data_IF_829607090106
#
_entry.id   IF_829607090106
#
_cell.length_a   1.000
_cell.length_b   1.000
_cell.length_c   1.000
_cell.angle_alpha   90.00
_cell.angle_beta   90.00
_cell.angle_gamma   90.00
#
_symmetry.space_group_name_H-M   'P 1'
#
loop_
_entity.id
_entity.type
_entity.pdbx_description
1 polymer ?
#
# COMPACT_ATOMS: atom_id res chain seq x y z
N UNK A 1 10.41 -7.97 29.06
CA UNK A 1 9.31 -8.69 27.91
C UNK A 1 10.03 -9.39 27.65
N UNK A 2 9.48 -10.92 28.27
CA UNK A 2 9.99 -12.02 27.31
C UNK A 2 10.08 -11.74 25.75
N UNK A 3 11.01 -11.88 25.30
CA UNK A 3 11.13 -11.78 23.57
C UNK A 3 10.95 -13.33 23.31
N UNK A 4 9.96 -13.59 23.11
CA UNK A 4 9.05 -14.57 22.32
C UNK A 4 10.29 -15.05 21.19
N UNK A 5 10.98 -16.42 21.33
CA UNK A 5 11.92 -16.65 20.35
C UNK A 5 11.13 -17.17 19.49
N UNK A 6 11.48 -16.89 18.02
CA UNK A 6 11.15 -17.76 16.76
C UNK A 6 10.93 -19.31 16.63
N UNK A 7 9.74 -19.56 16.63
CA UNK A 7 9.59 -20.91 16.85
C UNK A 7 9.05 -21.21 15.62
N UNK A 8 9.89 -22.29 15.64
CA UNK A 8 10.48 -23.01 13.89
C UNK A 8 9.18 -23.53 13.27
N UNK A 9 7.87 -23.72 13.96
CA UNK A 9 6.53 -24.24 13.88
C UNK A 9 5.43 -22.91 13.22
N UNK A 10 6.22 -21.61 13.14
CA UNK A 10 5.27 -20.39 12.82
C UNK A 10 5.89 -20.58 11.48
N UNK A 11 4.23 -20.26 10.43
CA UNK A 11 4.47 -20.05 8.98
C UNK A 11 4.96 -18.87 8.36
N UNK A 12 6.06 -19.03 7.91
CA UNK A 12 6.62 -17.86 6.72
C UNK A 12 5.38 -17.06 6.72
N UNK A 13 5.69 -15.64 6.55
CA UNK A 13 4.52 -14.16 6.43
C UNK A 13 3.89 -14.46 5.02
N UNK A 14 2.82 -13.77 4.95
CA UNK A 14 1.83 -13.77 3.92
C UNK A 14 2.54 -12.52 2.94
N UNK A 15 3.06 -11.59 3.50
CA UNK A 15 3.22 -10.61 2.93
C UNK A 15 4.40 -9.49 3.83
N UNK A 16 4.95 -8.66 3.45
CA UNK A 16 6.26 -7.56 3.89
C UNK A 16 5.42 -6.28 3.37
N UNK A 17 5.93 -5.20 4.00
CA UNK A 17 5.12 -4.15 3.71
C UNK A 17 6.42 -3.21 4.29
N UNK A 18 7.30 -2.09 3.21
CA UNK A 18 8.44 -1.19 4.07
C UNK A 18 8.12 0.12 3.39
N UNK A 19 7.97 1.34 3.88
CA UNK A 19 7.73 2.31 3.27
C UNK A 19 7.66 3.29 4.14
N UNK A 20 8.07 4.40 4.18
CA UNK A 20 8.46 5.92 4.53
C UNK A 20 6.94 6.54 4.76
N UNK A 21 6.91 6.93 6.14
CA UNK A 21 5.90 8.28 6.59
C UNK A 21 6.33 9.10 6.40
N UNK A 22 5.41 9.96 5.27
CA UNK A 22 5.27 11.79 5.39
C UNK A 22 4.79 12.04 6.29
N UNK A 23 4.38 13.20 6.56
CA UNK A 23 3.54 14.01 7.16
C UNK A 23 3.09 15.25 7.05
N UNK A 24 2.35 15.57 6.82
CA UNK A 24 1.39 16.83 6.64
C UNK A 24 2.29 18.02 6.79
N UNK A 25 2.64 18.31 8.27
CA UNK A 25 3.22 19.57 8.44
C UNK A 25 2.15 20.81 8.14
N UNK A 26 1.13 20.87 8.43
CA UNK A 26 0.05 21.38 8.40
C UNK A 26 -0.14 22.39 7.04
N UNK A 27 0.47 20.40 5.73
CA UNK A 27 -0.48 21.39 4.72
C UNK A 27 -1.40 20.64 4.03
N UNK A 28 -2.21 20.83 3.50
CA UNK A 28 -3.23 20.17 2.79
C UNK A 28 -2.86 19.10 1.82
N UNK A 29 -3.39 17.56 2.10
CA UNK A 29 -3.08 16.08 1.78
C UNK A 29 -3.00 16.15 -0.43
N UNK A 30 -3.99 17.03 -0.22
CA UNK A 30 -4.66 17.21 -2.17
C UNK A 30 -4.33 18.83 -2.48
N UNK A 31 -3.55 18.93 -3.63
CA UNK A 31 -3.18 19.76 -4.02
C UNK A 31 -1.97 20.71 -2.94
N UNK A 32 -1.69 19.91 -1.95
CA UNK A 32 -0.54 20.26 -0.86
C UNK A 32 0.54 19.36 -1.14
N UNK A 33 0.24 18.54 -0.38
CA UNK A 33 1.59 17.62 -0.59
C UNK A 33 1.28 16.29 -2.07
N UNK A 34 -0.14 15.81 -1.83
CA UNK A 34 -0.30 15.01 -3.19
C UNK A 34 -1.40 15.91 -4.11
N UNK A 35 -1.03 14.82 -5.70
CA UNK A 35 -1.72 15.88 -6.79
C UNK A 35 -2.83 14.89 -7.32
N UNK A 36 -3.94 14.96 -7.48
CA UNK A 36 -5.43 13.91 -8.30
C UNK A 36 -4.93 13.54 -9.41
N UNK A 37 -4.69 12.37 -10.09
CA UNK A 37 -4.60 11.99 -11.29
C UNK A 37 -3.05 11.41 -11.74
N UNK A 38 -2.40 11.59 -10.53
CA UNK A 38 -0.69 11.36 -10.37
C UNK A 38 -0.34 10.30 -9.41
N UNK A 39 0.59 9.58 -10.43
CA UNK A 39 1.06 8.31 -9.28
C UNK A 39 1.68 8.42 -8.28
N UNK A 40 1.68 8.30 -6.93
CA UNK A 40 2.17 8.88 -5.92
C UNK A 40 3.13 7.56 -5.56
N UNK A 41 4.24 7.26 -4.78
CA UNK A 41 4.63 5.80 -4.56
C UNK A 41 4.28 6.06 -2.75
N UNK A 42 3.77 5.96 -2.94
CA UNK A 42 3.01 6.04 -1.27
C UNK A 42 3.82 5.38 -0.35
N UNK A 43 4.95 7.19 0.10
CA UNK A 43 5.67 7.35 0.59
C UNK A 43 6.38 8.59 0.44
N UNK A 44 7.46 8.82 1.25
CA UNK A 44 8.58 9.90 0.63
C UNK A 44 9.84 9.08 0.53
N UNK A 45 10.87 9.58 -0.05
CA UNK A 45 12.20 9.02 -0.21
C UNK A 45 12.12 7.93 -1.10
N UNK A 46 12.73 6.50 -1.20
CA UNK A 46 12.53 5.40 -1.66
C UNK A 46 10.52 4.62 -2.04
N UNK A 47 10.78 4.41 -3.16
CA UNK A 47 9.45 3.74 -3.02
C UNK A 47 9.03 2.71 -2.50
N UNK A 48 8.07 2.70 -1.61
CA UNK A 48 7.40 1.93 -0.96
C UNK A 48 7.43 0.53 -1.71
N UNK A 49 7.69 -0.46 -1.23
CA UNK A 49 7.42 -2.11 -1.40
C UNK A 49 6.94 -2.67 -0.96
N UNK A 50 6.06 -3.72 -1.58
CA UNK A 50 5.46 -4.96 -0.68
C UNK A 50 6.31 -5.96 -1.44
N UNK A 51 6.23 -7.13 -0.47
CA UNK A 51 6.83 -8.48 -1.18
C UNK A 51 5.88 -9.72 -0.56
N UNK A 52 5.15 -10.20 -1.43
CA UNK A 52 4.28 -11.28 -1.02
C UNK A 52 5.00 -12.73 -1.16
N UNK A 53 4.73 -13.24 -0.21
CA UNK A 53 5.97 -14.73 -0.12
C UNK A 53 5.14 -16.11 -0.71
N UNK A 54 3.58 -16.13 -1.27
CA UNK A 54 2.89 -16.70 -1.46
C UNK A 54 1.99 -16.28 -2.52
N UNK A 55 1.39 -16.77 -3.93
CA UNK A 55 0.18 -16.27 -4.54
C UNK A 55 -0.92 -16.10 -3.88
N UNK A 56 -1.19 -14.38 -4.36
CA UNK A 56 -2.14 -13.50 -3.14
C UNK A 56 -3.45 -13.25 -4.91
N UNK A 57 -4.21 -13.03 -4.64
CA UNK A 57 -5.83 -12.67 -5.20
C UNK A 57 -6.37 -11.07 -4.83
N UNK A 58 -5.98 -10.04 -5.61
CA UNK A 58 -6.55 -9.04 -5.64
C UNK A 58 -7.60 -9.11 -6.34
N UNK A 59 -8.69 -8.51 -6.22
CA UNK A 59 -9.91 -8.55 -7.01
C UNK A 59 -10.20 -9.25 -8.20
N UNK A 60 -9.95 -10.92 -7.49
CA UNK A 60 -10.03 -12.19 -8.79
C UNK A 60 -8.75 -12.13 -9.45
N UNK A 61 -7.88 -11.03 -9.47
CA UNK A 61 -6.63 -11.55 -10.18
C UNK A 61 -5.12 -12.05 -9.51
N UNK A 62 -4.74 -12.95 -9.98
CA UNK A 62 -3.85 -14.20 -9.00
C UNK A 62 -2.74 -13.02 -9.23
N UNK A 63 -1.81 -12.59 -7.99
CA UNK A 63 -0.38 -11.84 -8.39
C UNK A 63 0.19 -12.60 -7.54
N UNK A 64 1.71 -13.38 -8.49
CA UNK A 64 2.67 -14.04 -8.08
C UNK A 64 3.56 -14.21 -7.15
N UNK A 65 4.36 -14.49 -6.45
CA UNK A 65 5.06 -14.54 -5.37
C UNK A 65 6.20 -13.47 -5.55
N UNK A 66 6.66 -12.47 -5.22
CA UNK A 66 8.21 -11.71 -5.73
C UNK A 66 7.37 -9.84 -4.63
N UNK A 67 8.51 -9.00 -5.13
CA UNK A 67 9.26 -8.04 -4.72
C UNK A 67 8.12 -7.03 -5.58
N UNK A 68 7.57 -6.24 -5.04
CA UNK A 68 6.89 -4.96 -6.29
C UNK A 68 6.52 -3.83 -5.36
N UNK A 69 6.58 -2.70 -7.02
CA UNK A 69 6.43 -0.98 -6.18
C UNK A 69 5.12 -1.34 -5.80
N UNK A 70 4.84 -0.28 -5.10
CA UNK A 70 3.46 -0.33 -4.59
C UNK A 70 3.26 1.43 -4.62
N UNK A 71 2.37 1.69 -6.00
CA UNK A 71 1.32 2.67 -6.50
C UNK A 71 0.20 3.94 -5.71
N UNK A 72 -0.17 4.26 -5.36
CA UNK A 72 -1.49 4.83 -5.29
C UNK A 72 -1.80 6.28 -6.40
N UNK A 73 -2.73 6.35 -7.40
CA UNK A 73 -2.85 7.39 -8.12
C UNK A 73 -4.28 8.20 -7.07
N UNK A 74 -4.62 8.99 -6.87
CA UNK A 74 -5.64 9.70 -5.87
C UNK A 74 -6.52 10.09 -6.65
N UNK A 75 -7.95 9.54 -6.86
CA UNK A 75 -8.76 10.86 -6.99
C UNK A 75 -9.76 10.87 -6.42
N UNK A 76 -10.57 11.97 -6.43
CA UNK A 76 -11.90 12.17 -5.64
C UNK A 76 -12.41 11.64 -4.80
N UNK A 77 -13.09 10.51 -5.44
CA UNK A 77 -13.76 9.53 -4.65
C UNK A 77 -13.29 8.17 -4.61
N UNK A 78 -11.99 7.46 -5.15
CA UNK A 78 -11.57 6.21 -4.90
C UNK A 78 -10.12 6.91 -4.97
N UNK A 79 -9.42 5.78 -4.90
CA UNK A 79 -7.74 5.68 -5.10
C UNK A 79 -7.58 4.08 -6.48
N UNK A 80 -6.57 4.58 -6.79
CA UNK A 80 -6.01 3.53 -7.80
C UNK A 80 -4.88 3.17 -7.32
N UNK A 81 -4.98 1.82 -6.94
CA UNK A 81 -3.61 1.09 -6.50
C UNK A 81 -2.61 0.38 -7.24
N UNK A 82 -1.68 0.62 -7.55
CA UNK A 82 -0.63 0.17 -8.64
C UNK A 82 0.55 -1.43 -8.22
N UNK A 83 0.76 -2.35 -8.36
CA UNK A 83 1.76 -2.90 -8.34
C UNK A 83 2.47 -3.38 -9.48
N UNK A 84 4.39 -2.82 -9.64
CA UNK A 84 4.55 -2.72 -10.29
C UNK A 84 6.08 -3.76 -9.89
N UNK A 85 6.40 -4.38 -11.01
CA UNK A 85 7.53 -5.07 -10.92
C UNK A 85 8.94 -4.52 -11.38
N UNK A 86 8.76 -3.04 -11.62
CA UNK A 86 10.48 -2.27 -11.98
C UNK A 86 10.35 -2.19 -10.18
N UNK A 87 11.63 -2.78 -9.60
CA UNK A 87 11.79 -2.95 -8.22
C UNK A 87 13.14 -2.30 -8.60
N UNK A 88 13.52 -1.89 -7.34
CA UNK A 88 15.07 -0.84 -6.79
C UNK A 88 15.02 0.07 -7.36
N UNK A 89 13.48 1.29 -7.69
CA UNK A 89 13.79 2.27 -8.18
C UNK A 89 12.99 3.48 -6.93
N UNK A 90 13.75 4.54 -7.28
CA UNK A 90 13.15 5.34 -6.55
C UNK A 90 11.79 5.85 -6.64
N UNK A 91 11.22 5.46 -7.31
CA UNK A 91 9.69 5.68 -7.75
C UNK A 91 8.97 6.73 -8.19
N UNK A 92 9.99 7.99 -8.63
CA UNK A 92 9.56 8.65 -9.44
C UNK A 92 8.86 8.96 -10.91
N UNK A 93 9.21 7.84 -11.59
CA UNK A 93 8.83 7.60 -12.42
C UNK A 93 8.44 6.42 -12.93
N UNK A 94 6.70 5.57 -13.11
CA UNK A 94 6.08 5.02 -13.06
C UNK A 94 6.79 4.33 -14.57
N UNK A 95 6.72 3.22 -14.77
CA UNK A 95 7.18 2.32 -15.82
C UNK A 95 5.95 1.02 -15.97
N UNK A 96 4.52 1.81 -16.49
CA UNK A 96 3.42 1.15 -16.25
C UNK A 96 3.90 -0.14 -17.48
N UNK A 97 4.79 -0.65 -18.37
CA UNK A 97 4.76 -1.93 -19.08
C UNK A 97 5.17 -2.72 -18.08
N UNK A 98 5.31 -2.60 -16.65
CA UNK A 98 5.95 -3.43 -15.53
C UNK A 98 4.68 -3.73 -14.80
N UNK A 99 3.80 -3.24 -15.14
CA UNK A 99 2.70 -3.49 -14.28
C UNK A 99 2.32 -4.77 -14.27
N UNK A 100 2.23 -5.43 -12.92
CA UNK A 100 1.59 -6.54 -12.50
C UNK A 100 0.16 -6.52 -11.91
N UNK A 101 -0.83 -5.56 -11.84
CA UNK A 101 -1.41 -5.43 -11.60
C UNK A 101 -2.36 -3.75 -11.27
N UNK A 102 -3.41 -3.57 -11.52
CA UNK A 102 -4.36 -2.38 -11.07
C UNK A 102 -5.27 -2.80 -10.62
N UNK A 103 -5.69 -1.71 -9.50
CA UNK A 103 -6.59 -2.14 -8.46
C UNK A 103 -7.79 -0.58 -8.31
N UNK A 104 -8.78 -0.54 -8.62
CA UNK A 104 -9.59 0.44 -8.00
C UNK A 104 -10.06 0.27 -7.08
N UNK A 105 -9.98 1.12 -5.88
CA UNK A 105 -10.81 0.52 -4.29
C UNK A 105 -11.09 2.37 -3.55
N UNK A 106 -12.77 2.43 -3.13
CA UNK A 106 -13.19 3.14 -2.93
C UNK A 106 -12.50 3.96 -1.54
N UNK A 107 -12.40 5.00 -1.35
CA UNK A 107 -12.23 5.66 0.25
C UNK A 107 -13.26 6.21 0.99
N UNK A 108 -13.04 6.13 1.90
CA UNK A 108 -13.99 6.84 2.99
C UNK A 108 -13.20 7.85 3.45
N UNK A 109 -14.30 8.88 4.65
CA UNK A 109 -13.29 9.66 5.33
C UNK A 109 -13.23 9.06 6.62
N UNK A 110 -12.14 9.39 7.70
CA UNK A 110 -11.88 9.21 8.96
C UNK A 110 -12.55 10.45 10.06
N UNK A 111 -13.03 10.17 10.73
CA UNK A 111 -13.31 11.26 12.06
C UNK A 111 -12.26 11.79 12.59
N UNK A 112 -11.17 11.22 12.44
CA UNK A 112 -9.84 11.16 13.59
C UNK A 112 -8.74 11.22 12.13
N UNK A 113 -8.43 12.97 11.75
CA UNK A 113 -6.68 13.15 10.78
C UNK A 113 -5.83 12.47 10.86
N UNK A 114 -5.01 11.27 10.20
CA UNK A 114 -3.55 11.26 10.95
C UNK A 114 -2.84 12.15 10.25
N UNK A 115 -1.84 12.72 10.98
CA UNK A 115 -0.56 13.47 10.73
C UNK A 115 -0.11 12.72 9.51
N UNK A 116 0.87 11.64 9.85
CA UNK A 116 1.76 10.40 9.51
C UNK A 116 1.00 9.98 8.55
N UNK A 117 1.37 9.40 7.14
CA UNK A 117 0.97 8.55 6.59
C UNK A 117 1.01 7.48 6.72
N UNK A 118 0.17 6.35 6.72
CA UNK A 118 -0.06 4.87 7.58
C UNK A 118 -0.65 4.02 6.50
N UNK A 119 0.23 2.61 6.36
CA UNK A 119 0.05 1.47 5.75
C UNK A 119 -0.10 0.27 7.19
N UNK A 120 -1.12 -0.18 7.03
CA UNK A 120 -0.77 -1.79 8.17
C UNK A 120 -2.14 -2.70 7.27
N UNK A 121 -1.78 -3.59 7.45
CA UNK A 121 -2.39 -4.75 7.05
C UNK A 121 -3.59 -4.89 8.52
N UNK A 122 -5.06 -5.00 8.11
CA UNK A 122 -6.00 -6.19 9.26
C UNK A 122 -6.58 -7.53 8.63
N UNK A 123 -6.25 -8.47 9.58
CA UNK A 123 -6.85 -9.47 9.21
C UNK A 123 -8.29 -9.84 8.84
N UNK A 124 -8.42 -10.67 8.03
CA UNK A 124 -9.90 -10.74 7.23
C UNK A 124 -10.00 -12.21 7.26
N UNK A 125 -11.43 -12.62 7.21
CA UNK A 125 -11.92 -14.27 7.15
C UNK A 125 -10.98 -14.58 5.80
N UNK A 126 -10.81 -14.05 5.20
CA UNK A 126 -9.91 -14.69 3.78
C UNK A 126 -8.80 -14.11 3.36
N UNK A 127 -8.22 -13.35 4.00
CA UNK A 127 -6.52 -13.03 3.84
C UNK A 127 -6.64 -12.05 5.08
N UNK A 128 -6.11 -10.48 4.67
CA UNK A 128 -5.94 -9.37 5.18
C UNK A 128 -6.64 -8.44 3.97
N UNK A 129 -7.17 -6.77 4.61
CA UNK A 129 -6.76 -5.22 4.00
C UNK A 129 -6.09 -4.90 4.40
N UNK A 130 -5.22 -4.46 3.27
CA UNK A 130 -4.24 -3.52 2.97
C UNK A 130 -4.84 -2.07 3.24
N UNK A 131 -4.83 -1.59 4.77
CA UNK A 131 -5.28 -0.31 5.28
C UNK A 131 -4.54 0.82 4.83
N UNK A 132 -4.52 2.15 3.61
CA UNK A 132 -3.75 2.74 3.35
C UNK A 132 -4.58 4.29 4.59
N UNK A 133 -4.27 4.68 4.79
CA UNK A 133 -4.50 6.46 5.75
C UNK A 133 -3.71 7.44 5.78
N UNK A 134 -4.08 8.28 5.73
CA UNK A 134 -3.72 10.11 5.43
C UNK A 134 -4.58 10.91 5.80
N UNK A 135 -4.68 12.10 6.52
CA UNK A 135 -5.29 13.35 6.57
C UNK A 135 -6.54 12.01 7.42
N UNK A 136 -7.59 12.63 6.66
CA UNK A 136 -9.18 12.32 7.06
C UNK A 136 -9.48 11.14 5.97
N UNK A 137 -8.47 10.22 5.20
CA UNK A 137 -8.51 9.67 4.35
C UNK A 137 -8.22 8.05 4.52
N UNK A 138 -9.40 6.72 4.35
CA UNK A 138 -8.51 5.66 4.65
C UNK A 138 -9.16 4.91 3.00
N UNK A 139 -8.48 4.02 2.68
CA UNK A 139 -8.74 3.38 1.46
C UNK A 139 -8.14 2.04 2.10
N UNK A 140 -8.99 0.76 1.03
CA UNK A 140 -8.50 -0.60 1.72
C UNK A 140 -8.76 -1.49 0.57
N UNK A 141 -7.48 -2.03 0.39
CA UNK A 141 -7.35 -3.13 -0.47
C UNK A 141 -7.23 -4.38 -0.07
N UNK A 142 -8.43 -5.48 -0.68
CA UNK A 142 -8.64 -6.46 0.15
C UNK A 142 -7.77 -7.40 -0.48
N UNK A 143 -7.12 -8.49 0.34
CA UNK A 143 -6.01 -9.55 -0.15
C UNK A 143 -6.38 -10.68 0.14
N UNK A 144 -6.49 -11.44 -0.69
CA UNK A 144 -7.03 -12.33 -0.33
C UNK A 144 -5.69 -13.98 -0.28
N UNK A 145 -5.80 -14.96 0.43
CA UNK A 145 -4.68 -15.91 0.29
C UNK A 145 -5.07 -17.05 1.31
#
# INVERSE_FOLDING_TARGET
PKIKMANANIPPPVARLIYSRPHLQRRALFNGVLKYEEPWRLGANEASEINFYKTVTIQGKKIPPGRYIIYGIPHPDKWTIILNSNIDSWGLKQDASKDAGRFEIPITNNDISLEYFTMVFEKTDTGADLVIAWADIIARLPIRF
#
